data_IF_300507370262
#
_entry.id   IF_300507370262
#
_cell.length_a   1.000
_cell.length_b   1.000
_cell.length_c   1.000
_cell.angle_alpha   90.00
_cell.angle_beta   90.00
_cell.angle_gamma   90.00
#
_symmetry.space_group_name_H-M   'P 1'
#
loop_
_entity.id
_entity.type
_entity.pdbx_description
1 polymer ?
#
# COMPACT_ATOMS: atom_id res chain seq x y z
N UNK A 1 -8.89 -12.77 36.80
CA UNK A 1 -7.81 -11.76 36.44
C UNK A 1 -7.01 -12.33 34.66
N UNK A 2 -6.16 -13.59 35.29
CA UNK A 2 -5.40 -14.79 33.96
C UNK A 2 -5.92 -15.00 32.78
N UNK A 3 -7.01 -15.33 33.82
CA UNK A 3 -8.31 -15.97 32.30
C UNK A 3 -8.87 -14.80 31.33
N UNK A 4 -9.19 -14.04 32.10
CA UNK A 4 -9.56 -12.73 31.12
C UNK A 4 -8.66 -12.21 30.34
N UNK A 5 -7.36 -11.85 30.60
CA UNK A 5 -6.09 -11.60 29.97
C UNK A 5 -6.16 -12.48 28.74
N UNK A 6 -5.94 -14.10 28.76
CA UNK A 6 -5.98 -14.68 28.17
C UNK A 6 -7.29 -14.64 26.70
N UNK A 7 -8.23 -14.69 27.11
CA UNK A 7 -9.51 -14.26 26.35
C UNK A 7 -9.72 -12.72 25.27
N UNK A 8 -8.71 -12.19 25.95
CA UNK A 8 -8.67 -10.44 25.11
C UNK A 8 -7.62 -10.51 24.55
N UNK A 9 -7.09 -11.59 24.43
CA UNK A 9 -5.71 -11.75 22.95
C UNK A 9 -6.91 -12.20 21.70
N UNK A 10 -7.30 -12.66 21.95
CA UNK A 10 -8.42 -13.17 21.04
C UNK A 10 -8.70 -11.50 19.88
N UNK A 11 -9.02 -10.70 20.60
CA UNK A 11 -9.17 -9.85 20.17
C UNK A 11 -8.15 -8.43 19.64
N UNK A 12 -7.78 -8.69 17.79
CA UNK A 12 -6.65 -8.40 17.58
C UNK A 12 -6.32 -6.84 18.15
N UNK A 13 -7.44 -5.93 18.13
CA UNK A 13 -6.98 -4.78 18.02
C UNK A 13 -6.32 -4.10 19.77
N UNK A 14 -6.42 -4.75 20.25
CA UNK A 14 -5.65 -4.89 21.79
C UNK A 14 -5.00 -5.96 21.97
N UNK A 15 -4.80 -6.96 21.34
CA UNK A 15 -3.42 -7.85 21.23
C UNK A 15 -2.32 -7.94 22.00
N UNK A 16 -1.78 -6.26 20.60
CA UNK A 16 -0.30 -5.98 21.09
C UNK A 16 -0.30 -5.65 22.70
N UNK A 17 -1.49 -4.85 22.93
CA UNK A 17 -1.69 -4.70 24.68
C UNK A 17 -1.71 -5.63 25.80
N UNK A 18 -2.68 -6.64 25.52
CA UNK A 18 -2.91 -7.81 25.86
C UNK A 18 -1.01 -8.01 26.70
N UNK A 19 -0.43 -8.80 24.96
CA UNK A 19 0.75 -9.25 25.27
C UNK A 19 1.84 -8.58 25.99
N UNK A 20 1.63 -6.96 25.50
CA UNK A 20 2.99 -6.20 26.58
C UNK A 20 2.54 -6.49 27.94
N UNK A 21 1.36 -6.21 28.43
CA UNK A 21 0.78 -6.25 29.79
C UNK A 21 1.41 -7.75 30.30
N UNK A 22 1.11 -8.72 29.72
CA UNK A 22 1.66 -10.42 30.01
C UNK A 22 2.74 -9.88 30.19
N UNK A 23 3.63 -9.81 29.48
CA UNK A 23 4.89 -9.70 29.38
C UNK A 23 5.62 -8.79 31.27
N UNK A 24 5.17 -8.12 31.36
CA UNK A 24 5.37 -7.08 32.55
C UNK A 24 4.79 -7.48 33.73
N UNK A 25 4.25 -8.85 33.44
CA UNK A 25 3.83 -9.46 34.62
C UNK A 25 4.60 -10.86 34.66
N UNK A 26 5.25 -11.08 33.56
CA UNK A 26 6.00 -12.82 33.55
C UNK A 26 5.06 -13.69 33.41
N UNK A 27 3.50 -13.29 32.83
CA UNK A 27 2.86 -14.41 32.47
C UNK A 27 2.53 -14.42 30.57
N UNK A 28 3.17 -14.24 29.69
CA UNK A 28 3.45 -13.88 28.38
C UNK A 28 3.11 -15.86 27.95
N UNK A 29 3.59 -16.86 28.87
CA UNK A 29 3.97 -18.18 28.36
C UNK A 29 2.18 -18.66 29.19
N UNK A 30 1.55 -17.89 29.46
CA UNK A 30 0.16 -18.40 30.03
C UNK A 30 -0.57 -18.17 28.90
N UNK A 31 -0.67 -17.50 27.83
CA UNK A 31 -1.18 -16.70 26.74
C UNK A 31 -0.90 -17.60 25.98
N UNK A 32 -2.27 -17.64 24.71
CA UNK A 32 -1.95 -18.95 24.38
C UNK A 32 -1.19 -18.88 22.94
N UNK A 33 0.05 -19.88 22.30
CA UNK A 33 0.99 -19.08 21.75
C UNK A 33 0.74 -18.48 20.04
N UNK A 34 -0.43 -18.96 19.82
CA UNK A 34 -1.36 -18.82 18.27
C UNK A 34 -0.82 -17.24 18.37
N UNK A 35 -1.20 -16.32 19.23
CA UNK A 35 -1.39 -14.88 19.41
C UNK A 35 -0.15 -14.10 19.67
N UNK A 36 0.83 -14.95 19.94
CA UNK A 36 2.13 -14.54 20.27
C UNK A 36 3.33 -14.38 18.90
N UNK A 37 2.79 -14.88 18.02
CA UNK A 37 3.51 -15.39 16.36
C UNK A 37 3.89 -13.91 15.54
N UNK A 38 4.64 -13.62 15.06
CA UNK A 38 5.04 -12.21 14.08
C UNK A 38 3.86 -12.41 13.40
N UNK A 39 3.10 -13.26 12.80
CA UNK A 39 1.95 -12.74 11.91
C UNK A 39 0.71 -12.40 13.27
N UNK A 40 0.32 -12.80 13.89
CA UNK A 40 -0.61 -12.49 14.62
C UNK A 40 -0.46 -10.93 15.22
N UNK A 41 0.71 -10.73 15.48
CA UNK A 41 1.55 -9.34 16.21
C UNK A 41 1.02 -8.44 14.93
N UNK A 42 1.04 -8.87 13.76
CA UNK A 42 0.98 -7.78 12.74
C UNK A 42 -0.38 -7.85 12.24
N UNK A 43 -1.29 -8.70 12.43
CA UNK A 43 -2.52 -8.77 12.13
C UNK A 43 -3.21 -7.40 13.36
N UNK A 44 -2.62 -7.88 14.58
CA UNK A 44 -3.51 -6.78 15.74
C UNK A 44 -2.50 -5.50 15.48
N UNK A 45 -1.83 -5.71 15.32
CA UNK A 45 -0.88 -4.09 14.77
C UNK A 45 -1.76 -3.16 13.51
N UNK A 46 -2.13 -3.91 12.58
CA UNK A 46 -3.05 -3.45 11.57
C UNK A 46 -4.45 -2.70 11.94
N UNK A 47 -4.72 -4.10 13.47
CA UNK A 47 -6.12 -3.99 13.51
C UNK A 47 -6.57 -2.62 14.47
N UNK A 48 -5.31 -2.32 15.13
CA UNK A 48 -4.94 -0.92 16.53
C UNK A 48 -5.01 0.00 15.52
N UNK A 49 -4.29 0.10 14.10
CA UNK A 49 -4.23 1.39 13.24
C UNK A 49 -5.32 1.18 12.93
N UNK A 50 -6.20 0.42 11.90
CA UNK A 50 -7.60 0.58 12.07
C UNK A 50 -8.76 1.46 12.64
N UNK A 51 -8.31 0.80 14.18
CA UNK A 51 -9.40 1.15 15.00
C UNK A 51 -8.91 3.11 15.07
N UNK A 52 -7.62 3.63 14.68
CA UNK A 52 -7.28 4.97 15.52
C UNK A 52 -8.62 5.68 14.42
N UNK A 53 -8.88 7.08 15.01
CA UNK A 53 -10.21 8.32 14.95
C UNK A 53 -10.12 8.61 13.80
N UNK A 54 -8.84 8.60 13.04
CA UNK A 54 -8.66 8.96 11.85
C UNK A 54 -8.15 8.35 10.53
N UNK A 55 -8.20 7.04 10.73
CA UNK A 55 -8.12 6.02 9.70
C UNK A 55 -9.80 5.19 9.52
N UNK A 56 -10.19 4.51 10.23
CA UNK A 56 -11.80 4.15 10.62
C UNK A 56 -12.48 4.48 11.71
N UNK A 57 -11.83 4.71 12.80
CA UNK A 57 -12.43 4.66 14.25
C UNK A 57 -12.87 3.69 14.56
N UNK A 58 -12.74 2.23 14.28
CA UNK A 58 -13.52 1.22 14.98
C UNK A 58 -12.34 -0.15 14.29
N UNK A 59 -11.98 -1.13 15.40
CA UNK A 59 -11.61 -2.11 14.88
C UNK A 59 -12.62 -3.03 13.52
N UNK A 60 -11.83 -3.62 12.91
CA UNK A 60 -12.52 -3.98 12.08
C UNK A 60 -13.26 -5.74 12.49
N UNK A 61 -14.44 -5.76 11.53
CA UNK A 61 -14.91 -7.28 11.89
C UNK A 61 -14.49 -8.20 11.76
N UNK A 62 -13.31 -8.75 10.68
CA UNK A 62 -13.06 -9.72 10.32
C UNK A 62 -11.47 -8.67 9.93
N UNK A 63 -10.26 -9.80 10.03
CA UNK A 63 -9.13 -9.48 9.09
C UNK A 63 -8.25 -11.23 8.96
N UNK A 64 -8.07 -11.05 7.58
CA UNK A 64 -7.33 -12.36 7.11
C UNK A 64 -5.98 -12.05 6.55
N UNK A 65 -5.31 -13.02 7.15
CA UNK A 65 -3.91 -13.54 6.17
C UNK A 65 -4.29 -13.57 4.34
N UNK A 66 -4.15 -12.52 3.94
CA UNK A 66 -3.74 -12.51 2.39
C UNK A 66 -2.70 -13.20 1.80
N UNK A 67 -1.70 -12.35 1.84
CA UNK A 67 -0.33 -13.31 1.79
C UNK A 67 0.72 -12.98 2.93
N UNK A 68 2.04 -13.86 2.38
CA UNK A 68 3.37 -12.91 3.18
C UNK A 68 4.44 -13.69 2.58
N UNK A 69 5.00 -12.68 2.17
CA UNK A 69 6.09 -12.93 1.42
C UNK A 69 7.40 -12.26 2.09
N UNK A 70 8.40 -12.50 2.14
CA UNK A 70 10.00 -11.99 2.06
C UNK A 70 9.98 -10.85 0.95
N UNK A 71 10.50 -9.51 1.63
CA UNK A 71 10.92 -8.27 0.46
C UNK A 71 12.03 -7.39 0.86
N UNK A 72 12.51 -6.97 -0.06
CA UNK A 72 13.28 -5.62 -0.05
C UNK A 72 12.84 -4.92 0.42
N UNK A 73 12.84 -4.53 1.82
CA UNK A 73 11.63 -3.42 1.89
C UNK A 73 12.57 -1.74 2.17
N UNK A 74 11.92 -0.88 1.32
CA UNK A 74 12.37 0.10 2.15
C UNK A 74 12.92 0.99 3.29
N UNK A 75 14.09 1.32 3.28
CA UNK A 75 14.44 1.87 4.71
C UNK A 75 15.57 0.43 5.58
N UNK A 76 15.13 -1.05 5.21
CA UNK A 76 15.95 -2.13 5.32
C UNK A 76 17.19 -2.21 4.57
N UNK A 77 18.25 -2.68 5.76
CA UNK A 77 19.43 -3.80 4.45
C UNK A 77 18.89 -5.03 4.35
N UNK A 78 18.19 -5.82 5.16
CA UNK A 78 18.05 -7.11 4.68
C UNK A 78 16.14 -6.95 4.19
N UNK A 79 15.97 -8.29 3.49
CA UNK A 79 14.86 -8.48 3.39
C UNK A 79 13.64 -9.08 4.54
N UNK A 80 12.54 -8.03 4.59
CA UNK A 80 11.55 -8.33 5.56
C UNK A 80 10.56 -9.13 5.68
N UNK A 81 10.18 -9.82 6.08
CA UNK A 81 9.03 -10.43 6.32
C UNK A 81 7.94 -9.57 6.14
N UNK A 82 6.43 -9.27 5.33
CA UNK A 82 6.18 -9.07 4.90
C UNK A 82 4.22 -9.66 4.80
N UNK A 83 3.29 -9.07 5.45
CA UNK A 83 2.14 -9.70 6.09
C UNK A 83 0.92 -8.75 5.38
N UNK A 84 0.32 -9.07 4.30
CA UNK A 84 -1.01 -8.39 3.51
C UNK A 84 -2.47 -9.23 4.22
N UNK A 85 -3.21 -8.48 4.95
CA UNK A 85 -4.43 -8.46 5.43
C UNK A 85 -5.46 -8.07 4.15
N UNK A 86 -6.19 -9.03 4.51
CA UNK A 86 -8.01 -8.30 3.88
C UNK A 86 -8.48 -7.68 5.31
N UNK A 87 -9.05 -6.91 5.76
CA UNK A 87 -10.11 -6.19 6.28
C UNK A 87 -11.20 -6.07 5.89
N UNK A 88 -12.39 -6.15 7.02
CA UNK A 88 -13.79 -6.08 6.61
C UNK A 88 -14.31 -5.81 7.94
N UNK A 89 -15.60 -4.85 7.32
CA UNK A 89 -16.22 -3.93 8.08
C UNK A 89 -17.80 -4.15 8.28
N UNK A 90 -18.46 -5.42 8.80
CA UNK A 90 -20.06 -5.32 8.53
C UNK A 90 -20.88 -4.49 9.34
N UNK A 91 -21.08 -3.24 8.71
CA UNK A 91 -21.52 -2.44 9.12
C UNK A 91 -23.66 -2.47 9.01
N UNK A 92 -24.01 -4.03 8.33
CA UNK A 92 -25.37 -3.86 7.94
C UNK A 92 -25.78 -3.79 6.72
N UNK A 93 -25.02 -3.43 5.69
CA UNK A 93 -25.37 -3.58 4.45
C UNK A 93 -23.97 -4.40 3.36
N UNK A 94 -23.48 -3.80 2.24
CA UNK A 94 -22.58 -4.13 1.74
C UNK A 94 -21.70 -4.04 2.73
N UNK A 95 -20.52 -5.01 2.92
CA UNK A 95 -19.19 -4.99 3.92
C UNK A 95 -17.97 -3.92 3.16
N UNK A 96 -18.13 -3.52 4.00
CA UNK A 96 -16.64 -2.67 3.62
C UNK A 96 -15.25 -3.17 3.64
N UNK A 97 -14.59 -4.09 2.48
CA UNK A 97 -13.47 -4.69 2.83
C UNK A 97 -12.31 -3.57 1.87
N UNK A 98 -11.75 -4.14 2.19
CA UNK A 98 -10.06 -3.41 1.77
C UNK A 98 -8.50 -4.00 2.05
N UNK A 99 -7.22 -3.67 2.08
CA UNK A 99 -6.09 -4.42 2.08
C UNK A 99 -5.52 -3.63 2.70
N UNK A 100 -4.79 -3.89 3.87
CA UNK A 100 -3.53 -3.52 4.31
C UNK A 100 -2.35 -4.64 4.75
N UNK A 101 -1.44 -3.25 5.19
CA UNK A 101 0.27 -4.30 5.44
C UNK A 101 0.24 -4.47 6.77
N UNK A 102 0.31 -5.30 7.98
CA UNK A 102 0.62 -5.11 8.73
C UNK A 102 2.40 -5.78 9.74
N UNK A 103 3.34 -5.72 8.61
CA UNK A 103 4.34 -5.21 8.66
C UNK A 103 5.15 -5.37 7.46
N UNK A 104 6.20 -4.72 7.31
CA UNK A 104 7.02 -4.43 8.45
C UNK A 104 6.74 -2.90 8.84
N UNK A 105 6.38 -2.40 8.14
CA UNK A 105 5.49 -0.88 8.67
C UNK A 105 3.84 -1.46 8.56
N UNK A 106 2.88 -0.60 9.31
CA UNK A 106 1.51 -1.12 9.51
C UNK A 106 0.64 -0.10 8.45
N UNK A 107 0.00 -0.18 6.95
CA UNK A 107 -0.39 0.78 5.91
C UNK A 107 -1.99 0.21 5.93
N UNK A 108 -2.60 1.15 5.40
CA UNK A 108 -3.82 1.22 4.99
C UNK A 108 -4.21 2.22 3.69
N UNK A 109 -5.28 1.89 2.57
CA UNK A 109 -5.40 3.44 1.84
C UNK A 109 -6.89 3.51 2.43
N UNK A 110 -7.03 4.12 1.55
CA UNK A 110 -8.48 4.76 1.20
C UNK A 110 -9.52 4.02 -0.03
N UNK A 111 -7.91 4.22 -0.96
CA UNK A 111 -8.87 3.80 -2.26
C UNK A 111 -8.64 2.30 -2.47
N UNK A 112 -9.52 1.51 -3.06
CA UNK A 112 -10.16 0.36 -3.38
C UNK A 112 -8.84 -0.74 -3.85
N UNK A 113 -8.26 -1.82 -3.01
CA UNK A 113 -7.06 -2.18 -3.68
C UNK A 113 -7.34 -3.24 -3.81
N UNK A 114 -8.16 -4.16 -3.35
CA UNK A 114 -8.87 -5.50 -3.56
C UNK A 114 -8.65 -6.00 -4.95
N UNK A 115 -8.86 -5.36 -6.00
CA UNK A 115 -8.43 -5.55 -7.58
C UNK A 115 -6.94 -5.64 -7.90
N UNK A 116 -5.66 -5.57 -6.67
CA UNK A 116 -4.50 -5.44 -7.34
C UNK A 116 -3.81 -6.51 -7.37
N UNK A 117 -3.03 -7.21 -7.70
CA UNK A 117 -1.98 -8.30 -8.01
C UNK A 117 -1.37 -8.35 -6.52
N UNK A 118 -0.41 -9.32 -5.64
CA UNK A 118 0.00 -9.16 -4.94
C UNK A 118 0.74 -8.26 -4.96
N UNK A 119 2.07 -8.75 -6.20
CA UNK A 119 3.10 -7.56 -6.13
C UNK A 119 2.69 -6.55 -6.13
N UNK A 120 1.72 -5.83 -6.55
CA UNK A 120 1.12 -4.45 -6.77
C UNK A 120 0.99 -4.36 -5.48
N UNK A 121 0.14 -5.34 -4.70
CA UNK A 121 -0.21 -4.81 -3.42
C UNK A 121 1.45 -3.99 -2.52
N UNK A 122 2.38 -5.17 -2.46
CA UNK A 122 3.51 -5.26 -1.80
C UNK A 122 4.33 -3.48 -2.35
N UNK A 123 4.02 -3.56 -3.64
CA UNK A 123 4.53 -2.39 -4.35
C UNK A 123 4.21 -1.12 -4.06
N UNK A 124 2.72 -0.80 -3.84
CA UNK A 124 1.71 0.43 -3.65
C UNK A 124 2.62 0.67 -2.17
N UNK A 125 2.29 -0.29 -1.07
CA UNK A 125 3.02 0.04 0.20
C UNK A 125 4.62 0.75 -0.01
N UNK A 126 5.08 -0.65 -0.51
CA UNK A 126 6.50 0.47 -0.76
C UNK A 126 6.77 1.18 -0.87
N UNK A 127 5.70 1.91 -2.24
CA UNK A 127 6.15 2.95 -2.92
C UNK A 127 5.71 4.05 -2.36
N UNK A 128 4.60 3.71 -1.30
CA UNK A 128 4.13 4.78 -0.42
C UNK A 128 4.88 5.43 0.69
N UNK A 129 5.55 4.68 1.45
CA UNK A 129 6.28 5.04 2.34
C UNK A 129 8.22 5.65 1.51
N UNK A 130 8.38 4.97 0.85
CA UNK A 130 9.87 5.00 -0.12
C UNK A 130 10.28 6.28 0.24
N UNK A 131 11.02 7.02 0.84
CA UNK A 131 11.50 8.01 0.25
C UNK A 131 13.01 8.45 0.62
N UNK A 132 13.41 9.31 -0.45
CA UNK A 132 14.81 9.40 -0.29
C UNK A 132 15.31 11.16 -1.34
N UNK A 133 16.56 11.66 -0.84
CA UNK A 133 16.72 12.89 -1.38
C UNK A 133 16.38 13.53 -3.00
N UNK A 134 16.25 11.90 -3.92
CA UNK A 134 16.85 12.06 -5.29
C UNK A 134 15.03 11.56 -5.41
N UNK A 135 14.37 11.72 -4.59
CA UNK A 135 12.89 11.29 -5.15
C UNK A 135 11.96 12.02 -4.70
N UNK A 136 11.46 13.10 -5.77
CA UNK A 136 10.71 14.71 -5.25
C UNK A 136 9.48 14.26 -6.77
N UNK A 137 8.23 15.28 -5.93
CA UNK A 137 7.01 14.77 -6.87
C UNK A 137 6.59 16.27 -7.16
N UNK A 138 6.15 16.99 -7.63
CA UNK A 138 5.41 17.84 -7.95
C UNK A 138 4.12 17.95 -8.90
N UNK A 139 2.85 18.65 -8.17
CA UNK A 139 1.77 18.59 -9.22
C UNK A 139 2.23 19.58 -10.58
N UNK A 140 1.45 18.26 -11.49
CA UNK A 140 1.48 18.83 -13.03
C UNK A 140 1.37 19.68 -13.43
N UNK A 141 0.05 21.04 -12.59
CA UNK A 141 0.13 22.24 -13.25
C UNK A 141 1.17 23.42 -12.53
N UNK A 142 2.15 23.00 -11.73
CA UNK A 142 2.91 23.66 -10.95
C UNK A 142 4.85 23.28 -11.68
N UNK A 143 4.69 22.45 -12.91
CA UNK A 143 5.86 22.11 -13.17
C UNK A 143 7.21 23.49 -13.59
N UNK A 144 7.99 23.27 -13.86
CA UNK A 144 9.14 24.25 -14.27
C UNK A 144 9.12 24.06 -15.57
N UNK A 145 9.84 24.82 -16.43
CA UNK A 145 9.93 24.90 -17.84
C UNK A 145 10.43 23.54 -18.93
N UNK A 146 11.40 22.87 -17.83
CA UNK A 146 11.61 21.55 -17.90
C UNK A 146 11.13 20.44 -17.99
N UNK A 147 10.81 20.14 -16.99
CA UNK A 147 9.26 19.24 -16.74
C UNK A 147 8.37 19.48 -17.45
N UNK A 148 7.76 20.75 -17.49
CA UNK A 148 6.62 20.76 -18.31
C UNK A 148 7.11 20.15 -20.14
N UNK A 149 8.05 20.13 -20.66
CA UNK A 149 8.70 19.84 -21.70
C UNK A 149 8.58 18.38 -21.58
N UNK A 150 8.97 17.93 -20.54
CA UNK A 150 9.04 16.37 -20.80
C UNK A 150 7.73 15.12 -20.30
N UNK A 151 7.04 16.50 -19.31
CA UNK A 151 6.18 16.02 -19.18
C UNK A 151 4.56 16.01 -20.54
N UNK A 152 4.90 16.89 -21.12
CA UNK A 152 3.98 16.49 -22.85
C UNK A 152 4.79 15.91 -23.42
N UNK A 153 5.72 15.30 -23.11
CA UNK A 153 6.36 14.22 -24.06
C UNK A 153 5.90 13.50 -23.45
N UNK A 154 5.65 12.87 -22.64
CA UNK A 154 5.25 11.69 -21.70
C UNK A 154 3.89 11.50 -22.41
N UNK A 155 3.27 12.87 -22.36
CA UNK A 155 1.82 12.72 -22.83
C UNK A 155 1.44 12.64 -24.69
N UNK A 156 2.19 13.08 -25.34
CA UNK A 156 2.57 12.70 -26.14
C UNK A 156 2.39 11.00 -26.90
N UNK A 157 3.67 11.02 -26.27
CA UNK A 157 3.51 9.17 -26.18
C UNK A 157 2.51 8.18 -25.64
N UNK A 158 1.63 8.99 -24.57
CA UNK A 158 -0.15 8.02 -24.04
C UNK A 158 -0.99 8.23 -24.99
N UNK A 159 -0.86 9.57 -25.88
CA UNK A 159 -1.31 10.05 -27.04
C UNK A 159 -1.50 8.63 -28.18
N UNK A 160 0.09 8.73 -28.75
CA UNK A 160 0.06 7.72 -29.49
C UNK A 160 -0.13 6.30 -29.21
N UNK A 161 0.17 5.63 -28.29
CA UNK A 161 -0.15 4.46 -27.33
C UNK A 161 -1.78 4.36 -27.15
N UNK A 162 -2.80 5.38 -27.86
CA UNK A 162 -4.16 4.60 -28.06
C UNK A 162 -4.51 5.53 -26.54
N UNK A 163 -4.04 6.39 -25.52
CA UNK A 163 -4.86 6.64 -24.85
C UNK A 163 -5.24 8.11 -25.27
N UNK A 164 -6.54 8.35 -24.53
CA UNK A 164 -7.44 9.50 -24.25
C UNK A 164 -7.64 9.89 -23.43
N UNK A 165 -8.11 11.50 -23.14
CA UNK A 165 -8.80 12.17 -21.89
C UNK A 165 -7.49 12.20 -21.04
N UNK A 166 -6.83 11.95 -21.29
CA UNK A 166 -5.15 12.41 -20.49
C UNK A 166 -5.59 13.29 -19.35
N UNK A 167 -5.31 13.59 -18.19
CA UNK A 167 -5.45 14.31 -17.08
C UNK A 167 -4.16 13.91 -16.56
N UNK A 168 -2.69 14.58 -16.46
CA UNK A 168 -1.89 14.29 -15.57
C UNK A 168 -2.36 15.25 -14.39
N UNK A 169 -1.70 14.29 -13.17
CA UNK A 169 -2.12 14.73 -11.64
C UNK A 169 -0.48 15.05 -10.77
N UNK A 170 0.36 14.02 -11.22
CA UNK A 170 1.61 14.29 -10.81
C UNK A 170 3.21 14.15 -11.31
N UNK A 171 3.79 15.03 -11.58
CA UNK A 171 4.87 14.66 -12.16
C UNK A 171 6.18 14.24 -10.76
N UNK A 172 6.30 13.28 -11.19
CA UNK A 172 7.29 12.61 -10.55
C UNK A 172 9.18 12.34 -10.96
N UNK A 173 9.97 12.62 -9.82
CA UNK A 173 11.47 12.23 -10.36
C UNK A 173 11.59 11.03 -9.25
N UNK A 174 11.77 9.78 -9.84
CA UNK A 174 12.20 8.58 -9.03
C UNK A 174 13.97 8.38 -9.41
N UNK A 175 14.77 8.80 -8.59
CA UNK A 175 16.22 8.59 -8.98
C UNK A 175 16.42 9.22 -10.46
N UNK A 176 16.87 8.45 -11.40
CA UNK A 176 16.59 9.10 -12.76
C UNK A 176 15.83 8.39 -13.34
N UNK A 177 14.70 7.94 -13.15
CA UNK A 177 13.26 8.07 -13.79
C UNK A 177 12.33 9.71 -13.64
N UNK A 178 12.18 10.07 -14.70
CA UNK A 178 11.27 11.31 -14.79
C UNK A 178 9.99 10.54 -15.22
N UNK A 179 8.74 10.49 -14.41
CA UNK A 179 7.19 9.68 -14.31
C UNK A 179 6.27 10.91 -14.49
N UNK A 180 5.34 10.47 -15.63
CA UNK A 180 3.82 11.13 -15.13
C UNK A 180 2.91 10.57 -14.96
N UNK A 181 2.19 10.94 -14.11
CA UNK A 181 1.20 10.02 -13.29
C UNK A 181 0.05 10.81 -13.73
N UNK A 182 -1.47 9.89 -14.00
CA UNK A 182 -2.14 10.65 -15.23
C UNK A 182 -3.45 9.46 -14.75
N UNK A 183 -4.86 10.25 -14.95
CA UNK A 183 -5.85 9.50 -15.13
C UNK A 183 -5.97 9.84 -16.76
N UNK A 184 -6.60 8.12 -17.47
CA UNK A 184 -6.90 8.68 -18.77
C UNK A 184 -8.02 7.66 -19.09
N UNK A 185 -7.97 7.59 -20.39
CA UNK A 185 -9.19 6.41 -20.86
C UNK A 185 -8.28 5.42 -22.15
N UNK A 186 -8.55 4.38 -22.14
CA UNK A 186 -7.96 3.49 -23.29
C UNK A 186 -9.16 3.06 -23.67
N UNK A 187 -9.87 3.15 -24.70
CA UNK A 187 -10.74 2.63 -25.28
C UNK A 187 -11.92 3.33 -24.65
N UNK A 188 -12.69 2.37 -24.28
CA UNK A 188 -14.16 2.41 -23.18
C UNK A 188 -13.92 2.17 -21.75
N UNK A 189 -12.39 1.96 -21.11
CA UNK A 189 -12.05 1.78 -19.74
C UNK A 189 -11.41 2.92 -19.49
N UNK A 190 -11.81 3.66 -18.17
CA UNK A 190 -11.26 5.04 -17.68
C UNK A 190 -9.96 3.99 -16.19
N UNK A 191 -9.50 4.70 -16.14
CA UNK A 191 -8.40 4.26 -15.29
C UNK A 191 -7.06 5.27 -15.09
N UNK A 192 -6.20 5.40 -14.38
CA UNK A 192 -5.30 5.53 -13.97
C UNK A 192 -3.52 5.28 -14.42
N UNK A 193 -3.08 5.42 -14.54
CA UNK A 193 -1.44 5.07 -15.12
C UNK A 193 -0.30 5.78 -14.11
N UNK A 194 0.89 5.51 -14.44
CA UNK A 194 2.33 6.15 -14.47
C UNK A 194 2.76 5.66 -15.39
N UNK A 195 3.57 6.79 -16.62
CA UNK A 195 4.47 6.72 -17.69
C UNK A 195 6.13 6.95 -17.24
N UNK A 196 7.20 6.23 -17.64
CA UNK A 196 8.24 7.04 -17.72
C UNK A 196 8.92 6.85 -19.47
N UNK A 197 10.01 6.75 -19.60
CA UNK A 197 10.56 7.00 -20.86
C UNK A 197 10.56 5.28 -21.05
N UNK A 198 10.72 4.63 -20.51
CA UNK A 198 10.60 2.59 -20.96
C UNK A 198 8.96 2.62 -20.62
N UNK A 199 8.16 2.48 -19.74
CA UNK A 199 7.04 1.48 -19.92
C UNK A 199 5.67 2.49 -19.64
N UNK A 200 4.61 2.17 -19.80
CA UNK A 200 3.46 2.46 -19.18
C UNK A 200 2.63 1.39 -18.22
N UNK A 201 2.53 1.85 -16.93
CA UNK A 201 1.73 1.18 -15.56
C UNK A 201 0.22 1.60 -15.76
N UNK A 202 -0.78 1.13 -16.45
CA UNK A 202 -1.55 0.87 -16.28
C UNK A 202 -3.03 0.29 -15.96
N UNK A 203 -3.71 0.89 -15.29
CA UNK A 203 -4.42 0.39 -13.87
C UNK A 203 -5.98 0.46 -14.48
N UNK A 204 -6.97 0.02 -15.07
CA UNK A 204 -8.06 0.66 -15.07
C UNK A 204 -9.05 0.56 -13.99
N UNK A 205 -10.11 1.28 -13.98
CA UNK A 205 -11.05 1.14 -12.73
C UNK A 205 -11.90 0.27 -12.99
N UNK A 206 -11.42 -0.73 -11.51
CA UNK A 206 -12.49 -2.04 -11.33
C UNK A 206 -13.52 -1.49 -10.26
N UNK A 207 -13.24 -0.20 -9.41
CA UNK A 207 -14.39 -0.01 -8.31
C UNK A 207 -14.92 1.38 -8.69
N UNK A 208 -15.86 1.81 -8.33
CA UNK A 208 -16.57 3.14 -8.78
C UNK A 208 -16.63 3.65 -7.65
N UNK A 209 -16.71 3.73 -6.45
CA UNK A 209 -16.77 4.55 -5.17
C UNK A 209 -15.54 4.98 -4.23
N UNK A 210 -14.47 4.00 -4.36
CA UNK A 210 -12.91 4.43 -3.99
C UNK A 210 -12.64 3.77 -5.06
N UNK A 211 -12.11 4.56 -6.48
CA UNK A 211 -11.63 4.06 -7.35
C UNK A 211 -9.89 4.33 -6.94
N UNK A 212 -8.73 3.87 -7.68
CA UNK A 212 -7.61 4.16 -7.96
C UNK A 212 -7.17 5.78 -7.94
N UNK A 213 -6.49 6.52 -7.76
CA UNK A 213 -6.04 7.59 -8.03
C UNK A 213 -5.00 7.83 -9.12
N UNK A 214 -4.19 8.80 -9.33
CA UNK A 214 -2.68 8.87 -10.06
C UNK A 214 -1.43 8.79 -9.09
N UNK A 215 -1.79 8.96 -7.81
CA UNK A 215 -0.81 8.73 -6.72
C UNK A 215 -0.76 7.33 -6.55
N UNK A 216 -1.81 6.53 -6.51
CA UNK A 216 -1.99 5.03 -6.15
C UNK A 216 -0.95 4.71 -7.13
N UNK A 217 -1.44 5.05 -8.12
CA UNK A 217 -0.90 4.90 -10.03
C UNK A 217 0.75 4.96 -9.50
N UNK A 218 1.28 5.97 -8.90
CA UNK A 218 2.56 6.22 -8.96
C UNK A 218 3.17 5.52 -8.06
N UNK A 219 2.65 5.36 -6.87
CA UNK A 219 3.27 4.07 -5.46
C UNK A 219 3.14 2.95 -6.07
N UNK A 220 2.29 2.73 -6.78
CA UNK A 220 2.96 1.24 -7.25
C UNK A 220 4.28 1.20 -8.34
N UNK A 221 4.29 2.11 -9.32
CA UNK A 221 5.26 2.21 -10.09
C UNK A 221 6.28 2.79 -8.94
N UNK A 222 6.79 3.36 -8.23
CA UNK A 222 7.98 3.44 -7.35
C UNK A 222 8.24 2.15 -6.72
N UNK A 223 7.51 1.22 -6.01
CA UNK A 223 7.55 0.31 -5.45
C UNK A 223 7.93 -1.32 -6.36
N UNK A 224 7.32 -1.27 -7.46
CA UNK A 224 7.79 -2.14 -8.68
C UNK A 224 9.33 -1.70 -9.19
N UNK A 225 9.79 -0.28 -9.50
CA UNK A 225 10.87 0.01 -9.84
C UNK A 225 11.89 -0.44 -8.48
N UNK A 226 11.95 -0.10 -7.29
CA UNK A 226 12.32 -0.42 -6.46
C UNK A 226 13.10 -1.68 -6.27
N UNK A 227 11.65 -2.65 -6.29
CA UNK A 227 11.83 -4.17 -6.03
C UNK A 227 13.06 -4.70 -7.35
N UNK A 228 12.19 -4.15 -8.41
CA UNK A 228 13.41 -4.83 -9.64
C UNK A 228 14.93 -3.81 -9.34
N UNK A 229 15.60 -3.16 -8.54
CA UNK A 229 16.46 -2.59 -8.53
C UNK A 229 17.04 -3.57 -7.57
N UNK A 230 16.89 -4.56 -6.35
CA UNK A 230 17.19 -5.40 -5.91
C UNK A 230 17.27 -6.40 -6.59
N UNK A 231 16.44 -6.88 -7.26
CA UNK A 231 16.11 -8.30 -7.70
C UNK A 231 17.79 -8.41 -8.68
N UNK A 232 17.99 -7.09 -9.44
CA UNK A 232 19.50 -7.06 -10.34
C UNK A 232 20.70 -6.75 -9.52
N UNK A 233 21.05 -6.52 -8.13
CA UNK A 233 22.05 -6.49 -6.85
C UNK A 233 22.47 -8.17 -6.99
N UNK A 234 21.26 -9.33 -6.66
CA UNK A 234 21.02 -10.61 -5.97
C UNK A 234 21.37 -11.61 -7.49
N UNK A 235 21.56 -11.00 -8.51
CA UNK A 235 21.76 -11.37 -9.37
C UNK A 235 23.35 -11.96 -10.19
#
# INVERSE_FOLDING_TARGET
GKQRLGGLAEEASIRLRVLAYAEELNILADIDPQFQTIQARAEGALALHLAEPHIMGLPPTRIELLDCSERSWPGFDDSQTCYLFKYEYALGGEPYENIGIGAPEVLSAATDLTGLSMDDLYAYFAGLIVSHPDIFEMPADQLDSQADVNAKKLTQQLLESGYTEISPVTYGFFFEHQVLAATACRGEQFGVLAIDNQDILWLPHTSVNRPLTADDAYHIYKGRKLFASFEEREA
#
